data_IF_571924574631
#
_entry.id   IF_571924574631
#
_cell.length_a   1.000
_cell.length_b   1.000
_cell.length_c   1.000
_cell.angle_alpha   90.00
_cell.angle_beta   90.00
_cell.angle_gamma   90.00
#
_symmetry.space_group_name_H-M   'P 1'
#
loop_
_entity.id
_entity.type
_entity.pdbx_description
1 polymer ?
#
# COMPACT_ATOMS: atom_id res chain seq x y z
N UNK A 1 11.77 -50.88 46.73
CA UNK A 1 12.70 -51.76 45.73
C UNK A 1 11.29 -52.71 45.62
N UNK A 2 10.53 -52.62 44.56
CA UNK A 2 11.29 -53.38 43.49
C UNK A 2 11.73 -52.63 42.21
N UNK A 3 12.42 -52.85 41.20
CA UNK A 3 13.04 -52.23 39.99
C UNK A 3 11.68 -52.40 38.78
N UNK A 4 10.54 -51.61 38.26
CA UNK A 4 10.09 -51.68 37.30
C UNK A 4 11.24 -51.39 35.33
N UNK A 5 11.14 -52.70 35.48
CA UNK A 5 11.80 -52.87 33.87
C UNK A 5 11.77 -52.05 32.59
N UNK A 6 13.27 -51.53 32.60
CA UNK A 6 13.08 -51.00 30.91
C UNK A 6 12.38 -52.02 30.17
N UNK A 7 11.96 -51.81 29.47
CA UNK A 7 11.22 -52.33 28.02
C UNK A 7 11.87 -51.25 27.15
N UNK A 8 13.08 -51.71 26.71
CA UNK A 8 13.60 -51.72 25.54
C UNK A 8 12.77 -51.67 24.60
N UNK A 9 12.24 -50.46 24.15
CA UNK A 9 11.76 -51.04 22.72
C UNK A 9 12.85 -50.83 21.31
N UNK A 10 13.65 -52.04 21.51
CA UNK A 10 14.68 -52.11 20.60
C UNK A 10 14.27 -51.81 18.89
N UNK A 11 14.11 -50.78 18.24
CA UNK A 11 14.40 -50.92 17.04
C UNK A 11 13.50 -52.05 16.08
N UNK A 12 12.47 -51.68 15.48
CA UNK A 12 12.03 -52.07 13.85
C UNK A 12 12.13 -51.00 13.09
N UNK A 13 13.38 -50.00 13.12
CA UNK A 13 13.73 -48.93 12.06
C UNK A 13 13.78 -49.80 10.50
N UNK A 14 12.28 -50.40 10.09
CA UNK A 14 12.35 -50.48 8.44
C UNK A 14 12.88 -49.02 7.28
N UNK A 15 13.09 -49.13 6.68
CA UNK A 15 14.48 -48.03 5.95
C UNK A 15 12.99 -47.10 4.90
N UNK A 16 11.51 -47.86 5.42
CA UNK A 16 10.54 -46.92 5.02
C UNK A 16 10.16 -45.60 6.08
N UNK A 17 10.24 -45.91 7.19
CA UNK A 17 9.82 -45.39 8.21
C UNK A 17 10.93 -43.97 8.36
N UNK A 18 12.60 -44.03 8.05
CA UNK A 18 13.42 -43.00 8.37
C UNK A 18 13.38 -41.93 6.47
N UNK A 19 12.60 -42.71 5.74
CA UNK A 19 12.74 -42.06 4.41
C UNK A 19 11.50 -41.31 4.59
N UNK A 20 10.10 -41.44 5.30
CA UNK A 20 8.80 -40.75 5.46
C UNK A 20 9.14 -39.66 6.40
N UNK A 21 9.74 -39.78 7.57
CA UNK A 21 10.24 -38.79 8.51
C UNK A 21 11.22 -37.66 8.13
N UNK A 22 12.04 -38.11 6.86
CA UNK A 22 12.93 -36.59 5.97
C UNK A 22 12.33 -36.14 5.28
N UNK A 23 10.98 -36.85 4.46
CA UNK A 23 10.32 -36.41 3.82
C UNK A 23 9.07 -35.20 4.47
N UNK A 24 8.78 -35.31 5.65
CA UNK A 24 8.31 -34.56 6.43
C UNK A 24 9.04 -33.07 6.87
N UNK A 25 10.12 -34.09 7.71
CA UNK A 25 11.27 -32.73 7.52
C UNK A 25 11.42 -31.50 6.73
N UNK A 26 11.45 -32.19 5.39
CA UNK A 26 11.98 -31.42 4.10
C UNK A 26 10.73 -30.27 3.70
N UNK A 27 9.28 -30.90 4.09
CA UNK A 27 8.19 -30.26 3.56
C UNK A 27 7.66 -28.95 4.50
N UNK A 28 8.11 -29.56 5.60
CA UNK A 28 8.59 -28.20 6.95
C UNK A 28 9.24 -27.33 6.89
N UNK A 29 10.73 -27.69 5.99
CA UNK A 29 11.65 -26.67 5.87
C UNK A 29 11.43 -25.83 4.52
N UNK A 30 10.67 -26.17 3.42
CA UNK A 30 10.24 -25.65 2.63
C UNK A 30 9.17 -24.93 3.43
N UNK A 31 7.87 -25.54 4.04
CA UNK A 31 7.05 -24.48 4.42
C UNK A 31 7.31 -23.47 4.96
N UNK A 32 8.50 -23.74 6.18
CA UNK A 32 9.22 -22.31 6.96
C UNK A 32 9.99 -21.31 6.53
N UNK A 33 10.38 -21.69 5.05
CA UNK A 33 11.43 -20.87 3.96
C UNK A 33 10.09 -20.32 3.10
N UNK A 34 9.02 -20.38 2.88
CA UNK A 34 8.40 -19.88 2.26
C UNK A 34 7.43 -18.93 2.97
N UNK A 35 7.46 -19.06 3.97
CA UNK A 35 6.65 -18.09 5.13
C UNK A 35 7.90 -17.10 5.42
N UNK A 36 9.02 -17.59 6.06
CA UNK A 36 9.96 -16.13 6.04
C UNK A 36 10.31 -15.25 4.45
N UNK A 37 10.09 -15.88 3.30
CA UNK A 37 10.17 -14.78 2.08
C UNK A 37 8.87 -14.00 2.04
N UNK A 38 7.62 -14.60 2.32
CA UNK A 38 6.43 -13.67 2.06
C UNK A 38 6.41 -12.93 3.60
N UNK A 39 7.03 -12.83 4.36
CA UNK A 39 7.23 -11.96 5.45
C UNK A 39 8.24 -11.08 5.72
N UNK A 40 9.26 -11.27 4.39
CA UNK A 40 10.30 -9.83 4.03
C UNK A 40 9.51 -9.50 2.76
N UNK A 41 8.65 -10.16 2.15
CA UNK A 41 7.85 -9.36 1.31
C UNK A 41 7.17 -8.50 1.71
N UNK A 42 6.04 -8.85 2.59
CA UNK A 42 5.55 -8.55 3.72
C UNK A 42 5.97 -6.69 4.02
N UNK A 43 7.12 -6.82 4.81
CA UNK A 43 8.04 -5.86 5.53
C UNK A 43 8.05 -5.46 4.46
N UNK A 44 8.90 -5.09 3.04
CA UNK A 44 8.97 -4.50 1.77
C UNK A 44 7.77 -3.68 1.45
N UNK A 45 7.09 -4.16 1.44
CA UNK A 45 5.86 -3.02 0.65
C UNK A 45 5.56 -2.63 2.01
N UNK A 46 5.42 -2.68 3.37
CA UNK A 46 5.04 -1.90 4.46
C UNK A 46 6.05 -0.72 4.85
N UNK A 47 7.41 -1.17 4.57
CA UNK A 47 8.30 0.19 4.46
C UNK A 47 8.33 0.94 3.35
N UNK A 48 7.81 0.42 2.19
CA UNK A 48 7.69 1.24 0.95
C UNK A 48 6.35 2.10 0.81
N UNK A 49 5.55 1.52 2.03
CA UNK A 49 3.74 2.44 2.15
C UNK A 49 4.47 3.72 2.66
N UNK A 50 5.10 3.39 4.43
CA UNK A 50 5.29 4.53 5.05
C UNK A 50 6.76 5.18 3.72
N UNK A 51 7.30 5.11 3.23
CA UNK A 51 8.17 5.71 1.92
C UNK A 51 7.34 7.22 1.34
N UNK A 52 5.72 6.35 0.69
CA UNK A 52 5.85 6.73 0.07
C UNK A 52 4.31 8.07 0.79
N UNK A 53 3.91 7.38 1.86
CA UNK A 53 2.66 8.07 3.18
C UNK A 53 3.61 9.30 3.63
N UNK A 54 4.69 9.72 3.81
CA UNK A 54 5.64 10.56 4.16
C UNK A 54 6.04 11.58 2.97
N UNK A 55 6.21 10.86 1.98
CA UNK A 55 6.22 12.36 0.86
C UNK A 55 4.81 12.58 0.17
N UNK A 56 4.31 12.14 0.15
CA UNK A 56 2.93 12.64 0.06
C UNK A 56 1.98 13.55 1.13
N UNK A 57 2.90 13.33 2.53
CA UNK A 57 2.13 14.31 3.75
C UNK A 57 2.95 15.10 3.50
N UNK A 58 4.78 15.23 3.00
CA UNK A 58 5.24 16.51 2.96
C UNK A 58 4.78 17.53 1.83
N UNK A 59 4.38 16.71 0.43
CA UNK A 59 3.33 17.66 -0.70
C UNK A 59 2.05 18.42 -0.34
N UNK A 60 1.55 17.96 0.42
CA UNK A 60 0.16 18.23 1.27
C UNK A 60 0.66 19.45 2.26
N UNK A 61 1.76 19.35 2.82
CA UNK A 61 2.38 20.59 3.91
C UNK A 61 2.62 21.53 2.93
N UNK A 62 3.36 21.54 1.76
CA UNK A 62 3.37 22.33 1.20
C UNK A 62 2.58 23.02 0.03
N UNK A 63 1.49 22.51 -0.17
CA UNK A 63 0.50 23.17 -0.78
C UNK A 63 -0.38 23.67 0.16
N UNK A 64 -0.77 23.26 1.59
CA UNK A 64 -0.73 23.63 2.59
C UNK A 64 -0.03 25.19 2.65
N UNK A 65 0.62 25.31 3.01
CA UNK A 65 1.61 26.65 3.26
C UNK A 65 1.43 27.68 1.78
N UNK A 66 1.51 26.89 0.66
CA UNK A 66 0.96 27.99 -0.89
C UNK A 66 -0.40 28.90 -0.47
N UNK A 67 -1.42 27.83 -0.55
CA UNK A 67 -2.73 28.43 -0.05
C UNK A 67 -2.68 29.36 1.08
N UNK A 68 -1.66 29.43 2.44
CA UNK A 68 -2.11 30.40 3.14
C UNK A 68 -0.91 31.66 2.88
N UNK A 69 -0.21 31.57 1.60
CA UNK A 69 0.85 32.65 1.22
C UNK A 69 -0.08 33.83 0.20
N UNK A 70 -0.77 33.08 -0.81
CA UNK A 70 -1.71 33.24 -1.55
C UNK A 70 -3.00 34.49 -1.17
N UNK A 71 -2.86 34.82 0.20
CA UNK A 71 -4.04 35.64 0.72
C UNK A 71 -4.19 36.62 -0.02
N UNK A 72 -2.90 37.29 -0.85
CA UNK A 72 -3.07 38.61 -1.20
C UNK A 72 -3.70 38.92 -2.88
N UNK A 73 -3.85 38.24 -3.29
CA UNK A 73 -4.47 37.87 -4.94
C UNK A 73 -5.01 38.75 -5.49
N UNK A 74 -5.66 40.16 -5.22
CA UNK A 74 -6.69 40.62 -5.57
C UNK A 74 -6.80 41.36 -6.98
N UNK A 75 -5.15 41.24 -8.02
CA UNK A 75 -5.38 42.08 -8.82
C UNK A 75 -5.53 41.05 -9.91
N UNK A 76 -5.49 39.71 -10.05
CA UNK A 76 -5.66 38.93 -10.85
C UNK A 76 -7.08 38.40 -11.30
N UNK A 77 -7.54 38.47 -12.73
CA UNK A 77 -8.30 37.71 -13.34
C UNK A 77 -8.75 36.54 -12.73
N UNK A 78 -10.52 36.76 -12.36
CA UNK A 78 -11.17 35.81 -11.73
C UNK A 78 -10.75 34.07 -12.11
N UNK A 79 -10.71 33.74 -13.47
CA UNK A 79 -10.88 32.81 -13.67
C UNK A 79 -9.34 32.03 -13.84
N UNK A 80 -8.07 32.85 -13.06
CA UNK A 80 -6.90 32.27 -13.13
C UNK A 80 -6.93 31.82 -11.28
N UNK A 81 -7.49 32.40 -10.53
CA UNK A 81 -7.88 32.45 -9.15
C UNK A 81 -8.38 31.10 -8.79
N UNK A 82 -9.46 31.38 -9.26
CA UNK A 82 -10.41 30.33 -9.61
C UNK A 82 -9.75 28.75 -9.99
N UNK A 83 -8.87 28.72 -11.27
CA UNK A 83 -7.98 27.35 -11.61
C UNK A 83 -7.27 27.20 -10.72
N UNK A 84 -6.30 28.35 -10.10
CA UNK A 84 -5.04 28.01 -9.01
C UNK A 84 -5.62 27.08 -7.97
N UNK A 85 -6.77 27.43 -7.22
CA UNK A 85 -7.38 27.28 -5.82
C UNK A 85 -8.07 26.14 -6.20
N UNK A 86 -8.85 25.58 -7.30
CA UNK A 86 -9.32 24.21 -7.58
C UNK A 86 -8.11 22.99 -7.57
N UNK A 87 -7.34 23.81 -8.15
CA UNK A 87 -5.73 22.36 -8.51
C UNK A 87 -4.89 22.34 -7.58
N UNK A 88 -5.09 23.82 -6.07
CA UNK A 88 -4.08 23.27 -5.08
C UNK A 88 -5.04 22.64 -3.92
N UNK A 89 -6.00 22.78 -4.06
CA UNK A 89 -7.15 21.70 -3.10
C UNK A 89 -7.21 20.29 -3.84
N UNK A 90 -7.69 20.52 -5.08
CA UNK A 90 -7.70 18.98 -5.67
C UNK A 90 -6.22 17.94 -5.02
N UNK A 91 -4.88 18.77 -5.48
CA UNK A 91 -3.36 18.13 -5.31
C UNK A 91 -3.25 17.99 -3.83
N UNK A 92 -4.11 18.74 -2.91
CA UNK A 92 -3.97 18.15 -1.38
C UNK A 92 -5.06 17.33 -1.22
N UNK A 93 -6.09 16.96 -1.57
CA UNK A 93 -6.51 16.13 -1.03
C UNK A 93 -6.37 14.55 -1.70
N UNK A 94 -5.96 14.56 -2.82
CA UNK A 94 -4.98 13.36 -3.35
C UNK A 94 -3.72 13.01 -2.90
N UNK A 95 -3.13 13.83 -2.47
CA UNK A 95 -1.86 13.88 -1.38
C UNK A 95 -2.76 13.34 -0.10
N UNK A 96 -3.48 13.50 0.67
CA UNK A 96 -4.07 13.21 2.14
C UNK A 96 -4.75 11.81 1.65
N UNK A 97 -5.54 11.41 0.23
CA UNK A 97 -5.84 10.31 0.59
C UNK A 97 -4.60 9.29 0.29
N UNK A 98 -3.86 9.81 -0.21
CA UNK A 98 -2.32 8.83 -0.28
C UNK A 98 -1.89 8.47 0.75
N UNK A 99 -1.86 9.10 2.26
CA UNK A 99 -1.33 8.98 3.38
C UNK A 99 -2.40 8.25 3.66
N UNK A 100 -3.76 8.53 3.76
CA UNK A 100 -4.75 7.50 4.68
C UNK A 100 -4.65 5.96 4.25
N UNK A 101 -4.63 6.07 2.49
CA UNK A 101 -4.48 4.88 1.93
C UNK A 101 -3.20 4.11 2.68
N UNK A 102 -1.87 4.55 2.57
CA UNK A 102 -1.00 3.99 3.23
C UNK A 102 -1.13 3.64 4.20
N UNK A 103 -1.22 4.24 5.47
CA UNK A 103 -1.74 3.73 6.74
C UNK A 103 -2.72 2.60 6.63
N UNK A 104 -3.54 2.71 6.01
CA UNK A 104 -4.62 2.00 5.96
C UNK A 104 -3.65 0.29 5.60
N UNK A 105 -3.01 0.44 4.76
CA UNK A 105 -2.24 -0.35 3.92
C UNK A 105 -1.39 -0.95 5.24
N UNK A 106 -0.23 -0.45 5.83
CA UNK A 106 0.53 -0.07 6.74
C UNK A 106 -0.07 -0.87 8.00
N UNK A 107 -0.99 -0.97 8.47
CA UNK A 107 -1.95 -1.69 9.53
C UNK A 107 -2.45 -2.83 8.98
N UNK A 108 -3.03 -2.54 8.10
CA UNK A 108 -4.24 -3.67 8.04
C UNK A 108 -3.66 -4.91 7.49
N UNK A 109 -2.45 -4.70 6.67
CA UNK A 109 -1.90 -6.14 6.62
C UNK A 109 -1.22 -6.91 7.03
N UNK A 110 -0.04 -6.28 7.73
CA UNK A 110 0.60 -7.48 8.84
C UNK A 110 -0.48 -7.85 10.26
N UNK A 111 -1.35 -6.59 10.32
CA UNK A 111 -2.50 -7.52 11.06
C UNK A 111 -3.43 -8.58 10.91
N UNK A 112 -3.46 -8.94 9.64
CA UNK A 112 -3.81 -9.79 8.91
C UNK A 112 -3.53 -10.93 8.86
N UNK A 113 -1.73 -11.07 8.82
CA UNK A 113 -0.55 -11.94 8.76
C UNK A 113 -0.25 -12.44 10.06
N UNK A 114 -0.81 -11.49 10.94
CA UNK A 114 -0.44 -12.42 12.66
C UNK A 114 -1.62 -12.90 12.97
N UNK A 115 -2.80 -11.91 13.21
CA UNK A 115 -4.30 -13.10 13.27
C UNK A 115 -4.99 -14.26 12.77
N UNK A 116 -4.75 -14.00 11.33
CA UNK A 116 -5.12 -14.82 10.21
C UNK A 116 -5.14 -16.37 10.34
N UNK A 117 -5.97 -17.48 10.18
CA UNK A 117 -5.86 -19.04 10.04
C UNK A 117 -4.34 -18.72 9.50
N UNK A 118 -3.73 -20.14 8.76
CA UNK A 118 -2.88 -20.40 7.68
C UNK A 118 -3.56 -20.08 6.50
N UNK A 119 -2.25 -19.62 6.12
CA UNK A 119 -2.00 -18.82 4.80
C UNK A 119 -2.69 -17.30 4.39
N UNK A 120 -3.10 -16.90 5.56
CA UNK A 120 -3.34 -15.63 5.75
C UNK A 120 -1.96 -15.01 5.64
N UNK A 121 -0.87 -14.86 5.60
CA UNK A 121 0.58 -14.50 5.22
C UNK A 121 0.57 -14.37 3.41
N UNK A 122 0.26 -15.30 2.90
CA UNK A 122 -0.02 -14.95 1.23
C UNK A 122 -0.67 -14.15 0.95
N UNK A 123 -2.07 -14.03 1.49
CA UNK A 123 -3.37 -13.53 1.19
C UNK A 123 -3.33 -11.61 1.46
N UNK A 124 -2.43 -11.83 3.03
CA UNK A 124 -1.94 -10.22 2.81
C UNK A 124 -0.73 -9.57 1.85
N UNK A 125 -0.07 -10.89 1.80
CA UNK A 125 1.02 -10.33 0.57
C UNK A 125 0.65 -9.76 -0.74
N UNK A 126 -0.71 -10.64 -0.75
CA UNK A 126 -1.31 -10.40 -2.55
C UNK A 126 -2.35 -9.16 -2.28
N UNK A 127 -3.13 -8.91 -1.45
CA UNK A 127 -3.79 -7.81 -1.39
C UNK A 127 -2.74 -6.56 -1.20
N UNK A 128 -2.06 -6.42 -0.28
CA UNK A 128 -1.42 -4.87 -0.38
C UNK A 128 -0.40 -4.96 -1.52
N UNK A 129 0.06 -5.89 -2.46
CA UNK A 129 0.58 -6.10 -3.51
C UNK A 129 -0.15 -4.93 -4.95
N UNK A 130 -1.55 -5.78 -4.39
CA UNK A 130 -2.55 -5.11 -5.61
C UNK A 130 -3.02 -3.70 -5.33
N UNK A 131 -3.03 -3.83 -3.91
CA UNK A 131 -3.76 -2.06 -3.27
C UNK A 131 -2.21 -1.04 -3.40
N UNK A 132 -1.52 -1.56 -3.68
CA UNK A 132 0.01 -0.35 -3.91
C UNK A 132 -0.06 -0.01 -5.26
N UNK A 133 -0.84 -0.47 -6.50
CA UNK A 133 -0.88 -0.19 -7.75
C UNK A 133 -1.57 1.27 -7.26
N UNK A 134 -2.74 0.87 -6.93
CA UNK A 134 -3.85 1.49 -6.60
C UNK A 134 -3.21 3.13 -5.77
N UNK A 135 -2.50 2.77 -4.63
CA UNK A 135 -1.50 4.19 -4.04
C UNK A 135 -0.77 4.92 -4.74
N UNK A 136 -0.02 4.23 -5.80
CA UNK A 136 1.24 4.96 -6.05
C UNK A 136 -0.09 5.78 -7.74
N UNK A 137 -1.44 4.98 -7.97
CA UNK A 137 -1.81 6.29 -8.66
C UNK A 137 -2.51 7.63 -8.36
N UNK A 138 -2.83 7.16 -6.77
CA UNK A 138 -3.65 8.68 -5.77
C UNK A 138 -2.41 9.42 -5.97
N UNK A 139 -1.01 9.03 -5.48
CA UNK A 139 0.54 9.68 -5.69
C UNK A 139 0.62 10.52 -6.61
N UNK A 140 0.70 9.53 -7.78
CA UNK A 140 0.81 10.79 -9.29
C UNK A 140 -0.13 11.16 -9.67
N UNK A 141 -1.17 11.14 -9.55
CA UNK A 141 -2.68 12.33 -9.42
C UNK A 141 -2.07 13.62 -8.66
N UNK A 142 -2.04 13.43 -7.63
CA UNK A 142 -2.12 14.15 -6.37
C UNK A 142 -0.93 15.06 -7.19
N UNK A 143 0.62 13.85 -7.39
CA UNK A 143 1.90 15.31 -8.05
C UNK A 143 1.28 16.04 -9.20
N UNK A 144 0.63 15.12 -10.02
CA UNK A 144 0.31 16.14 -11.45
C UNK A 144 -0.49 17.57 -11.16
N UNK A 145 -1.53 17.33 -10.10
CA UNK A 145 -2.25 18.45 -9.87
C UNK A 145 -1.88 19.65 -8.77
N UNK A 146 -0.37 18.97 -8.24
CA UNK A 146 0.65 20.08 -7.54
C UNK A 146 1.53 20.68 -8.84
N UNK A 147 1.74 20.04 -9.30
CA UNK A 147 2.86 20.89 -10.57
C UNK A 147 1.88 21.65 -11.28
N UNK A 148 0.78 21.63 -11.86
CA UNK A 148 -0.03 22.52 -12.64
C UNK A 148 -0.44 23.61 -11.27
N UNK A 149 -1.01 23.30 -10.35
CA UNK A 149 -0.57 24.61 -9.06
C UNK A 149 0.69 25.29 -9.05
N UNK A 150 1.48 24.82 -9.14
CA UNK A 150 2.78 25.70 -9.42
C UNK A 150 3.37 25.96 -10.76
N UNK A 151 2.68 26.12 -11.50
CA UNK A 151 2.46 26.32 -13.29
C UNK A 151 1.60 27.39 -13.08
N UNK A 152 0.63 27.53 -12.58
CA UNK A 152 -0.16 28.88 -12.67
C UNK A 152 0.47 29.66 -11.51
N UNK A 153 0.72 29.48 -10.32
CA UNK A 153 1.43 29.96 -9.37
C UNK A 153 2.68 31.04 -9.63
N UNK A 154 3.56 30.44 -10.52
CA UNK A 154 4.68 30.61 -11.58
C UNK A 154 4.03 31.97 -12.27
N UNK A 155 3.08 31.77 -12.93
CA UNK A 155 2.50 32.91 -13.82
C UNK A 155 1.73 33.70 -13.45
N UNK A 156 0.88 33.81 -12.50
CA UNK A 156 1.00 34.92 -11.56
C UNK A 156 1.84 35.70 -10.89
N UNK A 157 3.29 35.17 -10.30
CA UNK A 157 3.87 36.22 -9.59
C UNK A 157 4.80 36.74 -10.52
N UNK A 158 4.85 36.13 -11.83
CA UNK A 158 5.94 37.10 -12.88
C UNK A 158 4.84 38.20 -13.56
N UNK A 159 3.82 38.72 -13.35
CA UNK A 159 3.11 39.45 -13.96
C UNK A 159 2.98 39.45 -15.13
N UNK A 160 2.80 38.11 -16.00
CA UNK A 160 2.68 37.81 -17.15
C UNK A 160 3.49 38.03 -18.31
N UNK A 161 4.62 38.36 -17.53
CA UNK A 161 5.91 38.21 -18.51
C UNK A 161 5.97 36.72 -18.89
N UNK A 162 5.90 36.58 -20.44
CA UNK A 162 5.35 35.08 -20.77
C UNK A 162 6.57 34.26 -21.09
N UNK A 163 8.35 34.37 -20.69
CA UNK A 163 8.92 34.53 -21.28
C UNK A 163 9.81 33.50 -19.92
N UNK A 164 9.50 33.45 -18.47
CA UNK A 164 9.98 32.86 -17.53
C UNK A 164 8.73 32.20 -17.69
N UNK A 165 7.32 31.99 -17.17
CA UNK A 165 6.70 30.61 -17.07
C UNK A 165 6.23 30.04 -18.06
N UNK A 166 6.62 29.72 -19.24
CA UNK A 166 6.62 28.81 -20.43
C UNK A 166 8.02 27.83 -20.42
N UNK A 167 9.10 28.21 -20.00
CA UNK A 167 9.74 27.08 -19.54
C UNK A 167 9.78 26.06 -18.78
N UNK A 168 9.43 27.27 -17.17
CA UNK A 168 8.80 26.42 -16.39
C UNK A 168 8.03 25.03 -16.21
N UNK A 169 6.69 25.57 -17.06
CA UNK A 169 5.49 24.59 -17.59
C UNK A 169 6.18 23.59 -18.48
N UNK A 170 7.35 24.02 -19.25
CA UNK A 170 7.82 23.00 -20.34
C UNK A 170 8.76 21.92 -19.70
N UNK A 171 9.64 22.54 -18.67
CA UNK A 171 10.61 21.97 -17.94
C UNK A 171 9.70 20.58 -16.89
N UNK A 172 8.43 21.34 -16.54
CA UNK A 172 7.71 20.51 -15.09
C UNK A 172 7.04 19.20 -16.39
N UNK A 173 6.84 19.80 -17.39
CA UNK A 173 5.75 18.84 -18.46
C UNK A 173 7.31 17.84 -18.69
N UNK A 174 8.19 17.77 -18.94
CA UNK A 174 9.17 17.15 -19.44
C UNK A 174 9.74 16.00 -18.42
N UNK A 175 9.97 16.76 -17.34
CA UNK A 175 9.94 15.81 -15.55
C UNK A 175 8.77 14.50 -15.17
N UNK A 176 7.93 15.15 -15.77
CA UNK A 176 6.90 14.19 -15.16
C UNK A 176 6.72 13.42 -16.22
N UNK A 177 7.35 13.46 -17.96
CA UNK A 177 6.90 12.56 -18.82
C UNK A 177 7.92 12.06 -18.68
N UNK A 178 9.62 12.56 -18.63
CA UNK A 178 10.60 11.10 -18.13
C UNK A 178 10.13 10.46 -17.14
N UNK A 179 9.56 10.79 -16.24
CA UNK A 179 9.25 9.91 -14.80
C UNK A 179 8.26 8.90 -15.34
N UNK A 180 6.84 9.52 -15.75
CA UNK A 180 5.81 8.84 -16.72
C UNK A 180 6.58 7.47 -17.42
N UNK A 181 7.75 7.76 -18.26
CA UNK A 181 8.05 7.19 -19.73
C UNK A 181 9.22 6.08 -18.47
N UNK A 182 10.04 6.44 -17.44
CA UNK A 182 10.61 5.57 -16.77
C UNK A 182 10.32 5.04 -15.83
N UNK A 183 9.05 5.36 -15.57
CA UNK A 183 7.60 4.19 -14.69
C UNK A 183 7.44 2.96 -15.57
N UNK A 184 7.12 3.44 -16.59
CA UNK A 184 6.33 2.55 -18.02
C UNK A 184 7.52 1.35 -18.06
N UNK A 185 8.88 2.13 -18.02
CA UNK A 185 9.94 1.41 -18.69
C UNK A 185 10.59 0.63 -17.73
N UNK A 186 10.51 0.83 -16.37
CA UNK A 186 10.61 -0.26 -15.01
C UNK A 186 9.63 -1.20 -15.01
N UNK A 187 8.34 -0.75 -15.47
CA UNK A 187 6.83 -1.85 -15.12
C UNK A 187 7.40 -2.98 -16.05
N UNK A 188 7.89 -2.56 -17.41
CA UNK A 188 8.05 -3.66 -18.76
C UNK A 188 9.57 -4.55 -18.38
N UNK A 189 10.30 -4.05 -17.96
CA UNK A 189 11.57 -4.74 -17.30
C UNK A 189 11.42 -5.68 -16.19
N UNK A 190 10.69 -5.00 -15.45
CA UNK A 190 10.56 -5.92 -13.88
C UNK A 190 9.51 -7.54 -13.95
N UNK A 191 8.79 -7.23 -15.42
CA UNK A 191 8.31 -8.58 -15.33
C UNK A 191 8.52 -9.86 -15.65
N UNK A 192 8.77 -10.23 -14.32
CA UNK A 192 8.88 -11.95 -14.82
C UNK A 192 8.89 -12.40 -16.10
N UNK A 193 9.90 -13.26 -16.72
CA UNK A 193 9.22 -14.31 -17.95
C UNK A 193 8.66 -14.71 -17.77
N UNK A 194 6.84 -14.80 -18.64
CA UNK A 194 5.77 -15.70 -18.41
C UNK A 194 6.14 -16.92 -18.19
N UNK A 195 7.26 -17.92 -18.45
CA UNK A 195 7.85 -18.91 -18.58
C UNK A 195 8.47 -19.49 -17.26
N UNK A 196 8.93 -18.47 -16.50
CA UNK A 196 9.64 -19.21 -15.29
C UNK A 196 8.71 -19.13 -13.98
N UNK A 197 7.38 -19.17 -14.23
CA UNK A 197 6.85 -19.19 -12.93
C UNK A 197 6.01 -21.36 -13.02
N UNK A 198 7.05 -21.99 -12.74
CA UNK A 198 6.33 -23.53 -12.50
C UNK A 198 4.94 -23.60 -12.62
N UNK A 199 4.45 -24.34 -13.31
CA UNK A 199 2.39 -24.89 -13.02
C UNK A 199 2.98 -24.85 -11.40
N UNK A 200 1.81 -24.18 -10.96
CA UNK A 200 1.26 -24.14 -9.42
C UNK A 200 0.33 -25.38 -9.88
N UNK A 201 0.73 -26.71 -9.33
CA UNK A 201 -0.26 -27.61 -9.40
C UNK A 201 -1.10 -27.83 -8.53
N UNK A 202 -2.46 -27.83 -9.15
CA UNK A 202 -3.89 -28.20 -8.53
C UNK A 202 -4.55 -27.20 -7.74
N UNK A 203 -5.41 -26.26 -8.56
CA UNK A 203 -6.56 -26.10 -6.87
C UNK A 203 -7.19 -24.50 -7.70
N UNK A 204 -7.87 -24.75 -8.34
CA UNK A 204 -9.41 -23.69 -8.93
C UNK A 204 -9.28 -22.18 -8.90
N UNK A 205 -10.39 -21.76 -10.24
CA UNK A 205 -10.29 -20.61 -10.98
C UNK A 205 -10.48 -19.80 -10.05
N UNK A 206 -9.61 -18.95 -10.67
CA UNK A 206 -9.56 -17.38 -9.87
C UNK A 206 -10.48 -16.15 -10.53
N UNK A 207 -11.88 -16.38 -10.78
CA UNK A 207 -12.56 -15.84 -11.00
C UNK A 207 -13.57 -15.04 -10.22
N UNK A 208 -13.83 -15.44 -8.93
CA UNK A 208 -15.09 -14.66 -8.05
C UNK A 208 -14.63 -14.63 -6.99
N UNK A 209 -13.60 -13.81 -6.96
CA UNK A 209 -12.75 -13.28 -4.80
C UNK A 209 -12.48 -11.77 -5.33
N UNK A 210 -12.59 -11.00 -6.08
CA UNK A 210 -12.50 -9.59 -5.92
C UNK A 210 -13.66 -9.11 -6.45
N UNK A 211 -15.34 -8.98 -5.60
CA UNK A 211 -16.25 -8.52 -5.15
C UNK A 211 -15.66 -8.42 -3.72
N UNK A 212 -15.15 -7.92 -2.99
CA UNK A 212 -15.22 -7.62 -1.75
C UNK A 212 -15.60 -6.36 -1.37
N UNK A 213 -17.02 -6.30 -1.65
CA UNK A 213 -17.74 -5.20 -0.82
C UNK A 213 -17.34 -4.39 -0.01
N UNK A 214 -16.69 -3.45 -0.08
CA UNK A 214 -16.21 -1.84 0.62
C UNK A 214 -17.67 -1.88 1.36
N UNK A 215 -18.21 -2.68 1.67
CA UNK A 215 -19.72 -2.29 2.45
C UNK A 215 -19.33 -3.23 3.50
N UNK A 216 -18.65 -4.50 3.39
CA UNK A 216 -18.17 -5.39 4.95
C UNK A 216 -17.02 -4.78 5.80
N UNK A 217 -16.04 -4.08 5.05
CA UNK A 217 -15.06 -3.29 6.12
C UNK A 217 -15.37 -2.46 6.71
N UNK A 218 -16.97 -1.66 6.28
CA UNK A 218 -17.08 -0.43 7.00
C UNK A 218 -18.29 -1.02 8.45
N UNK A 219 -18.46 -2.10 8.00
CA UNK A 219 -19.28 -2.84 9.29
C UNK A 219 -18.34 -3.20 10.18
N UNK A 220 -17.03 -3.43 10.02
CA UNK A 220 -16.41 -4.26 11.20
C UNK A 220 -15.45 -3.18 11.82
N UNK A 221 -15.50 -1.65 11.48
CA UNK A 221 -14.70 -0.79 12.52
C UNK A 221 -16.24 0.11 13.35
N UNK A 222 -17.09 -0.44 13.15
CA UNK A 222 -18.15 0.09 14.52
C UNK A 222 -17.91 -0.48 15.37
N UNK A 223 -17.49 0.43 16.40
CA UNK A 223 -17.53 -0.88 17.73
C UNK A 223 -19.30 -1.10 18.12
N UNK A 224 -18.95 -1.86 18.50
CA UNK A 224 -19.97 -3.36 19.18
C UNK A 224 -20.80 -1.94 20.13
N UNK A 225 -22.13 -1.74 20.14
CA UNK A 225 -22.88 -1.43 21.17
C UNK A 225 -22.59 -1.59 22.47
N UNK A 226 -22.06 -0.86 23.15
CA UNK A 226 -22.18 -1.29 24.66
C UNK A 226 -22.86 -1.63 25.63
N UNK A 227 -23.40 -2.65 26.04
CA UNK A 227 -24.83 -2.90 26.51
C UNK A 227 -24.44 -1.83 28.02
N UNK A 228 -25.73 -0.88 27.97
CA UNK A 228 -25.76 0.19 28.84
C UNK A 228 -26.14 -1.21 30.13
N UNK A 229 -25.70 -0.99 30.87
CA UNK A 229 -25.30 -1.42 32.50
C UNK A 229 -26.01 -0.74 33.46
N UNK A 230 -27.47 -1.06 33.61
CA UNK A 230 -28.82 -0.20 34.33
C UNK A 230 -28.33 0.09 35.76
N UNK A 231 -27.55 0.62 36.11
CA UNK A 231 -27.15 1.05 37.26
C UNK A 231 -28.55 1.70 38.04
N UNK A 232 -29.58 0.55 38.50
CA UNK A 232 -30.54 0.59 39.48
C UNK A 232 -29.96 1.30 40.82
N UNK A 233 -30.30 2.61 40.98
CA UNK A 233 -30.30 3.07 41.93
C UNK A 233 -30.93 3.01 42.93
N UNK A 234 -30.57 1.72 44.13
CA UNK A 234 -31.17 1.28 45.23
C UNK A 234 -31.56 2.34 46.25
N UNK A 235 -32.50 3.59 46.55
CA UNK A 235 -33.05 4.25 47.48
C UNK A 235 -33.52 3.07 48.98
#
# INVERSE_FOLDING_TARGET
RPPLRLRAVSCLCTGAGMLLADKYDLQEQLKLSLLQIEDKELNFFTQNCYTVGTQAALIAGFVFSAIVEARDMDDIGPGLKISWSVATVLSMIFELMTVVKAMQLSIMAPGLALRGPEGSMTRAVMVMRGEYKSLHRYFYAGLFFFHISAAVYAYILFEGDLYLPIPTVVLIALALAYLYIDYSFLETKLRLPAGSIPPQGGGRPRARQQRWDSRLWLASTLPSPVPESKCTRLR
#
